data_IF_724289217242
#
_entry.id   IF_724289217242
#
_cell.length_a   1.000
_cell.length_b   1.000
_cell.length_c   1.000
_cell.angle_alpha   90.00
_cell.angle_beta   90.00
_cell.angle_gamma   90.00
#
_symmetry.space_group_name_H-M   'P 1'
#
loop_
_entity.id
_entity.type
_entity.pdbx_description
1 polymer ?
#
# COMPACT_ATOMS: atom_id res chain seq x y z
N UNK A 1 15.06 -38.74 -36.95
CA UNK A 1 13.96 -38.23 -37.10
C UNK A 1 13.13 -38.26 -36.22
N UNK A 2 13.24 -38.80 -34.78
CA UNK A 2 12.37 -38.50 -33.47
C UNK A 2 13.25 -38.05 -32.17
N UNK A 3 14.31 -37.53 -32.83
CA UNK A 3 14.98 -36.40 -31.95
C UNK A 3 14.57 -35.03 -31.71
N UNK A 4 15.15 -34.60 -33.49
CA UNK A 4 14.59 -33.16 -33.48
C UNK A 4 13.39 -32.95 -33.74
N UNK A 5 12.12 -33.99 -33.75
CA UNK A 5 11.05 -33.75 -33.52
C UNK A 5 10.32 -33.54 -32.52
N UNK A 6 10.80 -34.54 -31.11
CA UNK A 6 10.56 -34.26 -29.75
C UNK A 6 11.76 -33.23 -29.20
N UNK A 7 12.27 -33.00 -29.80
CA UNK A 7 13.03 -31.12 -29.29
C UNK A 7 11.94 -30.26 -29.41
N UNK A 8 11.33 -30.27 -31.30
CA UNK A 8 10.49 -29.32 -31.52
C UNK A 8 9.46 -29.10 -30.66
N UNK A 9 8.53 -30.68 -30.39
CA UNK A 9 7.63 -30.67 -29.32
C UNK A 9 7.52 -30.13 -28.32
N UNK A 10 8.76 -30.36 -27.45
CA UNK A 10 9.41 -29.65 -25.97
C UNK A 10 9.42 -28.03 -26.62
N UNK A 11 9.84 -27.42 -27.24
CA UNK A 11 10.62 -26.09 -27.29
C UNK A 11 8.42 -25.54 -27.79
N UNK A 12 7.64 -26.35 -28.30
CA UNK A 12 6.35 -25.77 -28.45
C UNK A 12 5.69 -25.98 -27.31
N UNK A 13 5.55 -26.73 -26.15
CA UNK A 13 5.15 -26.96 -24.93
C UNK A 13 5.58 -25.83 -23.96
N UNK A 14 7.04 -25.42 -24.00
CA UNK A 14 7.31 -24.56 -23.48
C UNK A 14 7.58 -23.12 -23.60
N UNK A 15 7.34 -23.15 -24.73
CA UNK A 15 6.98 -21.98 -25.70
C UNK A 15 8.64 -20.82 -26.17
N UNK A 16 9.56 -21.15 -26.20
CA UNK A 16 10.50 -20.99 -26.65
C UNK A 16 11.86 -21.46 -26.66
N UNK A 17 12.71 -21.36 -27.71
CA UNK A 17 13.25 -22.09 -28.51
C UNK A 17 14.97 -21.94 -27.65
N UNK A 18 15.72 -22.91 -27.90
CA UNK A 18 16.53 -23.27 -26.81
C UNK A 18 18.18 -22.16 -27.44
N UNK A 19 18.79 -21.73 -26.31
CA UNK A 19 20.19 -20.76 -26.66
C UNK A 19 21.37 -21.77 -26.33
N UNK A 20 20.96 -22.46 -26.46
CA UNK A 20 22.52 -23.80 -26.10
C UNK A 20 23.77 -23.14 -25.77
N UNK A 21 23.92 -23.49 -24.37
CA UNK A 21 25.55 -23.25 -23.62
C UNK A 21 24.94 -21.46 -23.13
N UNK A 22 24.51 -20.29 -23.82
CA UNK A 22 24.50 -19.29 -23.22
C UNK A 22 23.86 -19.44 -21.87
N UNK A 23 24.80 -18.65 -21.06
CA UNK A 23 24.91 -18.06 -19.51
C UNK A 23 24.62 -16.40 -19.61
N UNK A 24 23.57 -15.98 -18.53
CA UNK A 24 23.69 -14.88 -17.98
C UNK A 24 23.94 -14.82 -16.22
N UNK A 25 24.72 -13.71 -16.26
CA UNK A 25 24.98 -13.63 -14.31
C UNK A 25 23.96 -11.99 -13.88
N UNK A 26 23.80 -12.34 -12.87
CA UNK A 26 22.51 -11.57 -11.84
C UNK A 26 23.37 -9.56 -12.64
N UNK A 27 24.86 -9.52 -12.61
CA UNK A 27 25.15 -8.10 -13.02
C UNK A 27 25.07 -7.64 -14.17
N UNK A 28 24.54 -8.62 -15.16
CA UNK A 28 24.24 -7.95 -16.16
C UNK A 28 22.36 -7.70 -16.24
N UNK A 29 21.78 -7.81 -14.88
CA UNK A 29 20.40 -6.90 -15.24
C UNK A 29 20.34 -5.70 -14.20
N UNK A 30 19.73 -5.13 -14.35
CA UNK A 30 18.99 -4.01 -13.40
C UNK A 30 18.22 -3.86 -12.16
N UNK A 31 16.96 -5.00 -12.71
CA UNK A 31 15.50 -5.36 -12.16
C UNK A 31 15.98 -6.05 -10.92
N UNK A 32 15.68 -6.27 -9.72
CA UNK A 32 16.23 -7.00 -8.53
C UNK A 32 15.67 -8.30 -8.12
N UNK A 33 14.52 -8.29 -9.14
CA UNK A 33 13.70 -9.91 -8.78
C UNK A 33 14.74 -10.99 -9.52
N UNK A 34 14.62 -10.48 -11.18
CA UNK A 34 15.73 -11.34 -12.31
C UNK A 34 17.19 -11.19 -11.32
N UNK A 35 17.73 -10.82 -10.61
CA UNK A 35 19.12 -11.00 -10.15
C UNK A 35 19.05 -11.89 -8.61
N UNK A 36 17.50 -11.63 -8.27
CA UNK A 36 17.50 -12.77 -7.03
C UNK A 36 17.05 -14.11 -7.72
N UNK A 37 16.61 -14.46 -8.77
CA UNK A 37 16.15 -15.62 -9.81
C UNK A 37 17.83 -15.86 -9.60
N UNK A 38 18.47 -15.35 -10.63
CA UNK A 38 19.95 -15.85 -10.44
C UNK A 38 20.87 -16.52 -9.77
N UNK A 39 20.54 -15.47 -8.40
CA UNK A 39 21.17 -15.80 -7.04
C UNK A 39 20.75 -17.14 -6.77
N UNK A 40 19.35 -17.59 -7.06
CA UNK A 40 19.06 -18.73 -6.25
C UNK A 40 18.98 -19.81 -7.19
N UNK A 41 19.22 -19.88 -8.25
CA UNK A 41 19.09 -21.02 -9.33
C UNK A 41 20.73 -20.60 -10.46
N UNK A 42 21.54 -20.20 -9.80
CA UNK A 42 23.05 -20.01 -10.25
C UNK A 42 23.57 -21.80 -10.66
N UNK A 43 23.96 -21.83 -11.74
CA UNK A 43 24.76 -23.07 -12.05
C UNK A 43 26.27 -23.04 -12.75
N UNK A 44 26.36 -21.61 -13.00
CA UNK A 44 27.63 -21.08 -13.90
C UNK A 44 28.00 -19.53 -13.13
N UNK A 45 29.09 -20.02 -13.54
CA UNK A 45 30.54 -18.94 -12.77
C UNK A 45 30.79 -18.34 -14.10
N UNK A 46 30.42 -18.33 -14.83
CA UNK A 46 30.80 -17.27 -16.11
C UNK A 46 29.66 -16.73 -17.10
N UNK A 47 29.71 -15.47 -17.54
CA UNK A 47 28.55 -15.04 -18.08
C UNK A 47 28.90 -15.01 -20.00
N UNK A 48 28.06 -15.00 -20.56
CA UNK A 48 28.49 -15.06 -22.10
C UNK A 48 27.96 -13.77 -22.85
N UNK A 49 27.80 -12.76 -22.20
CA UNK A 49 27.39 -11.38 -22.69
C UNK A 49 28.36 -10.55 -22.07
N UNK A 50 28.63 -10.35 -20.83
CA UNK A 50 29.53 -9.71 -20.26
C UNK A 50 30.82 -10.22 -20.15
N UNK A 51 31.11 -11.50 -20.89
CA UNK A 51 32.48 -11.98 -20.41
C UNK A 51 33.19 -12.27 -19.30
N UNK A 52 32.10 -12.09 -18.08
CA UNK A 52 33.00 -12.09 -16.61
C UNK A 52 32.73 -13.70 -16.33
N UNK A 53 34.04 -14.11 -15.57
CA UNK A 53 34.44 -15.39 -15.40
C UNK A 53 35.25 -15.39 -14.12
N UNK A 54 34.79 -16.37 -12.87
CA UNK A 54 35.06 -16.56 -12.10
C UNK A 54 34.14 -16.89 -11.03
N UNK A 55 34.69 -17.29 -9.08
CA UNK A 55 33.75 -17.78 -8.43
C UNK A 55 32.89 -16.58 -7.75
N UNK A 56 33.58 -15.18 -7.98
CA UNK A 56 32.45 -13.86 -7.91
C UNK A 56 31.15 -13.82 -8.56
N UNK A 57 31.06 -14.85 -10.22
CA UNK A 57 30.48 -14.79 -10.77
C UNK A 57 28.84 -15.75 -10.55
N UNK A 58 28.12 -15.18 -10.42
CA UNK A 58 26.65 -15.95 -10.30
C UNK A 58 25.69 -16.12 -11.40
N UNK A 59 25.78 -17.35 -12.22
CA UNK A 59 25.18 -17.15 -13.61
C UNK A 59 24.46 -18.54 -13.30
N UNK A 60 23.23 -18.09 -14.62
CA UNK A 60 22.38 -19.39 -14.96
C UNK A 60 22.18 -19.73 -16.67
N UNK A 61 21.68 -20.65 -16.78
CA UNK A 61 20.66 -21.10 -18.05
C UNK A 61 20.49 -19.90 -18.62
N UNK A 62 20.54 -19.29 -19.59
CA UNK A 62 19.31 -18.15 -20.40
C UNK A 62 17.90 -18.95 -20.37
N UNK A 63 18.15 -19.83 -20.71
CA UNK A 63 16.72 -21.32 -20.98
C UNK A 63 16.11 -20.78 -19.70
N UNK A 64 16.81 -20.74 -18.39
CA UNK A 64 15.99 -21.32 -17.38
C UNK A 64 15.79 -19.58 -16.89
N UNK A 65 16.44 -18.50 -16.89
CA UNK A 65 15.89 -17.14 -16.96
C UNK A 65 14.32 -17.10 -17.58
N UNK A 66 14.37 -17.15 -19.08
CA UNK A 66 12.99 -17.05 -20.18
C UNK A 66 12.05 -18.07 -19.60
N UNK A 67 12.24 -18.93 -19.26
CA UNK A 67 11.18 -19.76 -18.50
C UNK A 67 10.11 -18.92 -17.27
N UNK A 68 11.20 -18.52 -16.41
CA UNK A 68 11.46 -17.78 -15.16
C UNK A 68 10.30 -16.47 -16.05
N UNK A 69 10.91 -15.89 -16.67
CA UNK A 69 10.23 -14.75 -17.44
C UNK A 69 8.66 -14.71 -18.10
N UNK A 70 9.05 -16.17 -18.81
CA UNK A 70 7.49 -16.44 -19.33
C UNK A 70 5.99 -16.97 -18.32
N UNK A 71 6.84 -17.76 -16.85
CA UNK A 71 6.06 -17.78 -15.92
C UNK A 71 5.60 -16.68 -15.51
N UNK A 72 6.33 -15.31 -15.20
CA UNK A 72 6.25 -14.62 -14.28
C UNK A 72 5.27 -13.56 -14.92
N UNK A 73 5.42 -13.62 -16.81
CA UNK A 73 4.13 -12.97 -17.67
C UNK A 73 2.63 -13.21 -17.22
N UNK A 74 2.95 -14.73 -17.39
CA UNK A 74 1.73 -15.64 -17.62
C UNK A 74 0.78 -15.28 -16.23
N UNK A 75 1.52 -15.23 -15.36
CA UNK A 75 0.63 -14.44 -14.00
C UNK A 75 -0.35 -13.23 -14.86
N UNK A 76 0.02 -12.25 -15.16
CA UNK A 76 -1.08 -10.86 -15.82
C UNK A 76 -1.41 -11.19 -17.19
N UNK A 77 -0.46 -11.91 -18.04
CA UNK A 77 -0.58 -11.87 -19.14
C UNK A 77 -1.33 -13.15 -19.69
N UNK A 78 -1.97 -13.24 -20.63
CA UNK A 78 -2.54 -14.69 -21.91
C UNK A 78 -2.40 -14.24 -22.60
N UNK A 79 -2.26 -15.79 -23.60
CA UNK A 79 -2.48 -15.75 -25.43
C UNK A 79 -3.78 -14.98 -25.82
N UNK A 80 -4.44 -13.87 -26.55
CA UNK A 80 -5.26 -13.62 -26.82
C UNK A 80 -6.68 -14.70 -26.88
N UNK A 81 -6.34 -15.45 -27.59
CA UNK A 81 -6.96 -16.65 -28.18
C UNK A 81 -7.45 -17.34 -26.67
N UNK A 82 -6.75 -17.75 -26.24
CA UNK A 82 -6.54 -18.47 -25.15
C UNK A 82 -7.75 -17.68 -23.65
N UNK A 83 -7.47 -16.38 -23.47
CA UNK A 83 -8.12 -15.51 -22.97
C UNK A 83 -9.45 -14.82 -23.58
N UNK A 84 -9.72 -15.83 -24.85
CA UNK A 84 -10.96 -15.65 -25.87
C UNK A 84 -11.60 -14.18 -26.50
N UNK A 85 -10.56 -13.70 -26.57
CA UNK A 85 -10.53 -12.35 -27.54
C UNK A 85 -11.19 -12.91 -29.15
N UNK A 86 -12.38 -11.86 -29.76
CA UNK A 86 -12.59 -12.53 -30.69
C UNK A 86 -11.76 -11.98 -31.84
N UNK A 87 -11.42 -12.54 -32.90
CA UNK A 87 -10.56 -12.06 -34.10
C UNK A 87 -10.95 -11.78 -35.16
N UNK A 88 -10.98 -10.33 -35.28
CA UNK A 88 -11.37 -10.07 -36.93
C UNK A 88 -10.71 -10.32 -38.21
N UNK A 89 -10.91 -11.34 -39.01
CA UNK A 89 -10.62 -11.82 -39.83
C UNK A 89 -10.03 -10.42 -41.10
N UNK A 90 -11.37 -10.29 -41.14
CA UNK A 90 -11.44 -8.58 -42.51
C UNK A 90 -10.14 -7.36 -42.00
N UNK A 91 -10.05 -7.49 -40.89
CA UNK A 91 -9.29 -6.25 -39.88
C UNK A 91 -8.25 -6.80 -39.58
N UNK A 92 -7.73 -7.83 -39.20
CA UNK A 92 -7.12 -8.51 -39.46
C UNK A 92 -5.89 -8.39 -37.73
N UNK A 93 -7.01 -8.18 -36.90
CA UNK A 93 -6.78 -7.92 -35.56
C UNK A 93 -7.51 -8.04 -34.32
N UNK A 94 -7.22 -8.65 -33.16
CA UNK A 94 -7.82 -8.65 -31.60
C UNK A 94 -8.78 -7.35 -31.38
N UNK A 95 -9.73 -8.04 -30.93
CA UNK A 95 -10.43 -6.64 -30.65
C UNK A 95 -10.70 -6.85 -29.45
N UNK A 96 -11.39 -5.87 -28.62
CA UNK A 96 -12.09 -5.64 -27.20
C UNK A 96 -10.67 -5.60 -26.39
N UNK A 97 -9.54 -5.96 -26.25
CA UNK A 97 -8.55 -5.35 -26.07
C UNK A 97 -7.28 -5.25 -26.76
N UNK A 98 -6.01 -4.53 -25.33
CA UNK A 98 -5.10 -4.16 -26.72
C UNK A 98 -4.29 -5.50 -26.68
N UNK A 99 -3.83 -5.62 -27.88
CA UNK A 99 -2.57 -6.99 -27.71
C UNK A 99 -1.34 -6.61 -27.85
N UNK A 100 -0.44 -6.88 -27.29
CA UNK A 100 1.22 -6.57 -27.44
C UNK A 100 2.05 -7.73 -28.41
N UNK A 101 2.72 -7.44 -28.99
CA UNK A 101 3.60 -7.93 -29.41
C UNK A 101 4.56 -8.43 -28.03
N UNK A 102 5.60 -9.64 -28.83
CA UNK A 102 6.58 -9.96 -27.10
C UNK A 102 7.87 -8.95 -27.19
N UNK A 103 8.34 -7.91 -27.94
CA UNK A 103 9.16 -6.91 -27.93
C UNK A 103 8.58 -5.59 -26.82
N UNK A 104 6.71 -5.64 -27.53
CA UNK A 104 5.93 -4.18 -26.57
C UNK A 104 5.83 -4.53 -25.62
N UNK A 105 5.67 -6.07 -24.94
CA UNK A 105 5.19 -6.25 -23.73
C UNK A 105 6.41 -5.95 -22.29
N UNK A 106 7.55 -6.80 -23.57
CA UNK A 106 9.09 -6.79 -22.46
C UNK A 106 9.05 -5.58 -22.22
N UNK A 107 8.95 -4.30 -23.13
CA UNK A 107 9.19 -3.14 -23.27
C UNK A 107 7.92 -2.14 -21.92
N UNK A 108 7.06 -2.57 -22.11
CA UNK A 108 5.91 -1.99 -21.21
C UNK A 108 5.99 -2.70 -19.61
N UNK A 109 6.56 -3.89 -18.90
CA UNK A 109 6.79 -4.49 -18.14
C UNK A 109 8.52 -4.01 -17.47
N UNK A 110 9.33 -3.01 -18.31
CA UNK A 110 10.14 -2.54 -17.61
C UNK A 110 11.43 -3.58 -18.26
N UNK A 111 11.64 -4.45 -19.02
CA UNK A 111 12.74 -4.82 -19.12
C UNK A 111 13.40 -4.33 -20.68
N UNK A 112 12.75 -3.55 -21.39
CA UNK A 112 13.56 -2.65 -22.41
C UNK A 112 14.73 -1.83 -21.91
N UNK A 113 14.78 -1.73 -20.87
CA UNK A 113 16.08 -1.22 -20.24
C UNK A 113 17.62 -2.44 -20.07
N UNK A 114 17.50 -3.39 -20.32
CA UNK A 114 18.87 -4.56 -20.15
C UNK A 114 19.36 -4.26 -21.62
N UNK A 115 20.64 -4.89 -21.39
CA UNK A 115 21.87 -4.30 -22.39
C UNK A 115 21.04 -5.59 -23.50
N UNK A 116 21.90 -4.54 -24.63
CA UNK A 116 20.65 -4.94 -26.10
C UNK A 116 20.61 -6.56 -26.64
N UNK A 117 21.83 -7.11 -26.35
CA UNK A 117 21.80 -8.68 -26.94
C UNK A 117 21.07 -9.46 -25.73
N UNK A 118 21.07 -8.91 -24.88
CA UNK A 118 20.38 -10.29 -24.00
C UNK A 118 19.23 -10.05 -23.96
N UNK A 119 18.49 -9.02 -24.09
CA UNK A 119 17.47 -8.37 -24.44
C UNK A 119 16.45 -8.81 -25.75
N UNK A 120 17.37 -8.77 -27.04
CA UNK A 120 17.36 -9.59 -28.42
C UNK A 120 17.11 -11.18 -28.36
N UNK A 121 18.06 -11.42 -27.56
CA UNK A 121 18.02 -13.17 -27.43
C UNK A 121 16.49 -13.52 -26.62
N UNK A 122 16.43 -12.95 -25.49
CA UNK A 122 15.43 -12.81 -24.72
C UNK A 122 13.96 -13.09 -25.83
N UNK A 123 13.70 -11.97 -26.38
CA UNK A 123 12.66 -11.67 -27.30
C UNK A 123 12.57 -12.79 -28.49
N UNK A 124 13.91 -12.87 -28.79
CA UNK A 124 13.50 -13.73 -30.47
C UNK A 124 13.87 -14.90 -29.91
N UNK A 125 14.00 -15.88 -28.36
CA UNK A 125 13.49 -16.99 -28.19
C UNK A 125 11.85 -17.23 -28.03
N UNK A 126 11.08 -16.25 -27.85
CA UNK A 126 9.91 -16.58 -27.36
C UNK A 126 9.23 -16.97 -27.98
N UNK A 127 8.28 -18.18 -28.75
CA UNK A 127 7.30 -18.41 -29.20
C UNK A 127 5.89 -17.96 -29.86
N UNK A 128 5.22 -17.53 -28.22
CA UNK A 128 4.57 -16.42 -28.38
C UNK A 128 4.91 -14.92 -28.93
N UNK A 129 3.70 -14.86 -29.87
CA UNK A 129 3.85 -13.12 -30.45
C UNK A 129 2.81 -12.41 -29.66
N UNK A 130 1.73 -12.36 -29.45
CA UNK A 130 0.72 -11.94 -29.11
C UNK A 130 0.36 -12.04 -27.33
N UNK A 131 0.03 -11.14 -26.50
CA UNK A 131 -0.12 -10.98 -25.30
C UNK A 131 -1.15 -10.04 -24.80
N UNK A 132 -2.02 -10.38 -24.23
CA UNK A 132 -2.86 -9.65 -23.42
C UNK A 132 -3.12 -9.53 -22.08
N UNK A 133 -3.78 -8.28 -21.45
CA UNK A 133 -4.16 -9.03 -20.16
C UNK A 133 -5.04 -10.09 -20.04
N UNK A 134 -4.70 -10.84 -18.63
CA UNK A 134 -5.36 -11.93 -18.30
C UNK A 134 -6.84 -11.84 -18.04
N UNK A 135 -8.01 -12.43 -18.03
CA UNK A 135 -9.37 -12.42 -17.71
C UNK A 135 -9.83 -10.94 -18.42
N UNK A 136 -9.82 -10.53 -19.45
CA UNK A 136 -10.07 -8.90 -20.40
C UNK A 136 -11.12 -8.86 -20.51
N UNK A 137 -12.44 -9.38 -19.70
CA UNK A 137 -13.83 -9.24 -19.75
C UNK A 137 -14.14 -8.73 -17.98
N UNK A 138 -12.95 -9.15 -17.56
CA UNK A 138 -13.24 -8.77 -15.97
C UNK A 138 -12.07 -7.67 -15.13
N UNK A 139 -12.22 -7.28 -14.05
CA UNK A 139 -11.24 -6.25 -13.95
C UNK A 139 -10.69 -6.81 -12.81
N UNK A 140 -9.10 -6.76 -12.94
CA UNK A 140 -8.33 -7.10 -12.19
C UNK A 140 -8.10 -6.82 -10.40
N UNK A 141 -7.80 -8.07 -9.92
CA UNK A 141 -8.21 -7.98 -8.69
C UNK A 141 -7.91 -6.36 -7.70
N UNK A 142 -6.98 -5.55 -8.09
CA UNK A 142 -7.07 -4.42 -7.87
C UNK A 142 -7.75 -3.41 -7.74
N UNK A 143 -8.18 -3.17 -9.67
CA UNK A 143 -9.65 -2.83 -9.59
C UNK A 143 -10.80 -3.09 -8.81
N UNK A 144 -11.10 -4.23 -8.89
CA UNK A 144 -11.79 -4.65 -7.92
C UNK A 144 -12.23 -3.88 -6.69
N UNK A 145 -10.97 -4.09 -5.89
CA UNK A 145 -11.29 -3.81 -4.49
C UNK A 145 -11.30 -2.01 -4.67
N UNK A 146 -10.30 -1.47 -5.53
CA UNK A 146 -10.25 0.12 -5.71
C UNK A 146 -11.87 0.11 -5.84
N UNK A 147 -12.58 -0.09 -6.88
CA UNK A 147 -13.89 0.36 -6.73
C UNK A 147 -15.40 -0.10 -5.91
N UNK A 148 -14.73 -1.48 -4.85
CA UNK A 148 -15.19 -2.17 -3.85
C UNK A 148 -15.22 -0.73 -2.61
N UNK A 149 -13.69 0.06 -2.98
CA UNK A 149 -13.76 0.96 -1.68
C UNK A 149 -14.26 1.74 -2.19
N UNK A 150 -14.79 2.77 -3.68
CA UNK A 150 -15.71 3.73 -4.30
C UNK A 150 -16.81 2.91 -3.31
N UNK A 151 -17.02 2.39 -3.84
CA UNK A 151 -18.71 1.86 -3.65
C UNK A 151 -19.21 1.65 -1.86
N UNK A 152 -18.37 0.68 -1.56
CA UNK A 152 -18.41 1.33 -0.10
C UNK A 152 -18.04 3.24 0.48
N UNK A 153 -17.66 3.48 -0.03
CA UNK A 153 -17.78 5.13 0.67
C UNK A 153 -18.72 5.92 0.07
N UNK A 154 -19.24 5.96 -1.01
CA UNK A 154 -20.70 6.66 -1.57
C UNK A 154 -21.87 5.88 -1.13
N UNK A 155 -21.78 4.55 -0.41
CA UNK A 155 -22.59 4.31 0.10
C UNK A 155 -22.95 4.78 1.67
N UNK A 156 -21.94 4.51 2.23
CA UNK A 156 -21.93 5.17 3.74
C UNK A 156 -22.02 6.68 3.91
N UNK A 157 -21.80 7.15 2.61
CA UNK A 157 -21.76 9.20 2.41
C UNK A 157 -23.34 9.01 2.56
N UNK A 158 -23.91 8.50 1.44
CA UNK A 158 -25.44 8.86 0.42
C UNK A 158 -26.32 7.93 1.32
N UNK A 159 -26.54 6.77 1.56
CA UNK A 159 -27.54 5.41 1.99
C UNK A 159 -27.25 5.03 3.55
N UNK A 160 -26.59 4.63 3.92
CA UNK A 160 -26.75 3.85 5.15
C UNK A 160 -25.46 3.79 5.83
N UNK A 161 -25.19 5.05 6.60
CA UNK A 161 -23.87 4.78 7.60
C UNK A 161 -23.70 4.17 8.59
N UNK A 162 -24.80 4.30 9.86
CA UNK A 162 -25.06 3.30 10.55
C UNK A 162 -25.40 2.51 10.80
N UNK A 163 -25.83 1.70 10.00
CA UNK A 163 -26.51 0.50 9.75
C UNK A 163 -25.98 -0.41 8.48
N UNK A 164 -24.97 0.13 8.09
CA UNK A 164 -24.36 -0.22 6.58
C UNK A 164 -24.06 -1.89 6.27
N UNK A 165 -23.79 -2.62 7.59
CA UNK A 165 -23.45 -3.94 7.83
C UNK A 165 -24.55 -4.84 8.01
N UNK A 166 -25.86 -4.08 7.74
CA UNK A 166 -27.21 -4.87 7.87
C UNK A 166 -28.08 -4.58 6.53
N UNK A 167 -27.36 -3.20 6.20
CA UNK A 167 -28.32 -2.26 5.23
C UNK A 167 -28.00 -3.31 3.86
N UNK A 168 -28.78 -3.53 2.49
CA UNK A 168 -28.62 -4.13 1.44
C UNK A 168 -28.52 -2.92 0.40
N UNK A 169 -27.46 -2.71 -0.28
CA UNK A 169 -27.45 -1.48 -1.07
C UNK A 169 -27.83 -1.92 -2.10
N UNK A 170 -28.47 -1.22 -2.92
CA UNK A 170 -29.63 -1.15 -3.76
C UNK A 170 -29.00 -1.02 -5.39
N UNK A 171 -28.06 -0.84 -5.10
CA UNK A 171 -26.75 -0.34 -6.77
C UNK A 171 -25.58 -1.46 -6.80
N UNK A 172 -25.79 -2.51 -5.52
CA UNK A 172 -24.78 -3.82 -5.77
C UNK A 172 -25.49 -4.78 -6.52
N UNK A 173 -25.32 -5.56 -7.31
CA UNK A 173 -25.77 -6.19 -7.98
C UNK A 173 -25.21 -7.58 -7.87
N UNK A 174 -25.75 -8.47 -6.69
CA UNK A 174 -25.11 -9.77 -6.80
C UNK A 174 -24.78 -10.98 -7.53
N UNK A 175 -25.30 -10.66 -8.98
CA UNK A 175 -24.69 -11.27 -10.34
C UNK A 175 -23.72 -10.84 -11.16
N UNK A 176 -23.36 -9.39 -10.68
CA UNK A 176 -21.93 -9.17 -10.91
C UNK A 176 -20.75 -9.49 -10.85
N UNK A 177 -20.42 -10.58 -11.26
CA UNK A 177 -19.47 -11.20 -10.96
C UNK A 177 -17.89 -10.08 -10.52
N UNK A 178 -17.44 -9.09 -11.14
CA UNK A 178 -16.65 -7.70 -10.70
C UNK A 178 -17.40 -7.06 -9.23
N UNK A 179 -18.49 -6.74 -9.10
CA UNK A 179 -18.80 -6.04 -7.81
C UNK A 179 -18.73 -6.66 -6.31
N UNK A 180 -17.89 -5.89 -5.52
CA UNK A 180 -17.61 -6.70 -4.11
C UNK A 180 -18.79 -5.44 -3.13
N UNK A 181 -19.53 -6.43 -2.13
CA UNK A 181 -20.03 -6.23 -1.71
C UNK A 181 -19.78 -5.36 -0.58
N UNK A 182 -19.46 -3.59 -0.32
CA UNK A 182 -19.22 -3.04 0.43
C UNK A 182 -18.90 -3.19 1.82
N UNK A 183 -19.46 -3.94 2.19
CA UNK A 183 -19.35 -4.30 3.34
C UNK A 183 -17.91 -5.40 3.92
N UNK A 184 -17.80 -6.11 2.79
CA UNK A 184 -16.69 -7.47 2.54
C UNK A 184 -15.42 -6.66 1.75
N UNK A 185 -15.33 -5.12 1.83
CA UNK A 185 -13.88 -4.41 1.37
C UNK A 185 -13.29 -4.33 2.51
N UNK A 186 -13.92 -4.17 3.83
CA UNK A 186 -13.45 -4.16 5.40
C UNK A 186 -12.47 -4.91 5.44
N UNK A 187 -12.56 -6.53 5.59
CA UNK A 187 -12.84 -7.64 5.51
C UNK A 187 -11.93 -7.64 5.04
N UNK A 188 -11.15 -7.65 3.14
CA UNK A 188 -10.36 -7.65 2.22
C UNK A 188 -9.34 -6.31 2.86
N UNK A 189 -9.58 -5.36 3.41
CA UNK A 189 -8.38 -4.59 4.15
C UNK A 189 -7.80 -5.04 5.23
N UNK A 190 -8.67 -5.65 6.03
CA UNK A 190 -8.30 -6.47 7.08
C UNK A 190 -7.16 -7.40 6.85
N UNK A 191 -7.59 -8.23 5.94
CA UNK A 191 -6.45 -9.89 5.05
C UNK A 191 -5.47 -8.99 4.76
N UNK A 192 -5.09 -7.79 3.89
CA UNK A 192 -4.45 -6.92 3.26
C UNK A 192 -3.18 -6.65 4.47
N UNK A 193 -3.75 -5.79 5.40
CA UNK A 193 -2.63 -5.41 6.03
C UNK A 193 -2.08 -6.79 7.25
N UNK A 194 -2.78 -7.82 7.48
CA UNK A 194 -2.31 -8.67 7.98
C UNK A 194 -1.15 -9.36 6.98
N UNK A 195 -1.33 -9.46 5.87
CA UNK A 195 -0.25 -10.27 5.33
C UNK A 195 0.91 -9.49 4.46
N UNK A 196 0.47 -7.99 5.24
CA UNK A 196 1.61 -6.75 4.25
C UNK A 196 2.31 -6.48 5.56
N UNK A 197 2.46 -7.12 6.75
CA UNK A 197 3.07 -6.58 7.92
C UNK A 197 3.55 -5.22 8.61
N UNK A 198 2.37 -4.63 8.11
CA UNK A 198 1.92 -3.21 8.53
C UNK A 198 1.43 -2.77 10.15
N UNK A 199 1.42 -4.22 10.86
CA UNK A 199 1.04 -4.16 12.17
C UNK A 199 2.63 -4.06 13.12
N UNK A 200 2.80 -2.48 13.29
CA UNK A 200 4.29 -2.21 13.85
C UNK A 200 4.17 -2.45 15.10
N UNK A 201 5.22 -1.81 16.12
CA UNK A 201 5.21 -1.57 17.73
C UNK A 201 5.87 -0.38 17.83
N UNK A 202 5.17 0.49 18.67
CA UNK A 202 5.04 1.56 19.21
C UNK A 202 5.90 1.50 20.66
N UNK A 203 7.33 1.92 20.73
CA UNK A 203 7.95 1.58 22.32
C UNK A 203 8.21 2.68 23.18
N UNK A 204 8.17 2.41 24.60
CA UNK A 204 7.49 2.83 25.14
C UNK A 204 8.84 4.44 25.48
N UNK A 205 10.10 4.36 24.30
CA UNK A 205 10.56 5.54 24.76
C UNK A 205 10.32 6.82 23.31
N UNK A 206 9.19 5.76 22.55
CA UNK A 206 8.85 7.04 20.93
C UNK A 206 8.18 8.00 21.89
N UNK A 207 8.88 9.29 21.44
CA UNK A 207 8.23 10.31 21.14
C UNK A 207 7.15 10.60 20.44
N UNK A 208 6.22 11.50 21.16
CA UNK A 208 4.87 11.71 20.02
C UNK A 208 4.37 13.69 20.77
N UNK A 209 4.61 13.91 19.70
CA UNK A 209 4.13 15.22 19.66
C UNK A 209 2.78 15.88 19.21
N UNK A 210 2.50 16.68 20.12
CA UNK A 210 0.75 17.06 19.93
C UNK A 210 0.83 18.28 20.39
N UNK A 211 0.46 19.38 19.00
CA UNK A 211 0.73 21.04 19.50
C UNK A 211 -1.02 21.50 19.61
N UNK A 212 -1.02 22.31 20.32
CA UNK A 212 -2.41 23.41 20.36
C UNK A 212 -1.65 25.01 20.38
N UNK A 213 -2.48 24.91 19.24
CA UNK A 213 -1.93 26.73 18.54
C UNK A 213 -3.11 27.24 19.53
N UNK A 214 -2.46 28.27 19.99
CA UNK A 214 -3.09 29.47 21.80
C UNK A 214 -2.72 30.79 21.68
N UNK A 215 -3.31 31.90 22.29
CA UNK A 215 -3.00 33.12 21.78
C UNK A 215 -1.45 33.11 22.60
N UNK A 216 -0.71 34.29 22.32
CA UNK A 216 0.47 34.06 23.00
C UNK A 216 1.30 34.23 24.52
N UNK A 217 -0.01 35.15 24.68
CA UNK A 217 -0.10 34.99 26.39
C UNK A 217 -0.55 33.92 27.56
N UNK A 218 -1.43 32.79 26.84
CA UNK A 218 -1.76 31.76 26.91
C UNK A 218 -0.58 30.91 27.40
N UNK A 219 -0.88 29.77 28.15
CA UNK A 219 0.33 28.78 28.96
C UNK A 219 -0.44 27.39 29.03
N UNK A 220 -0.33 26.24 28.53
CA UNK A 220 -0.57 25.21 28.59
C UNK A 220 0.56 24.25 29.24
N UNK A 221 0.12 23.29 30.15
CA UNK A 221 1.43 22.52 30.72
C UNK A 221 1.17 21.25 31.31
N UNK A 222 -0.41 20.93 31.27
CA UNK A 222 -0.56 19.84 31.74
C UNK A 222 -0.89 18.95 30.87
N UNK A 223 -1.02 17.34 31.18
CA UNK A 223 -1.88 16.19 30.29
C UNK A 223 -2.92 16.51 29.55
N UNK A 224 -3.96 16.86 30.72
CA UNK A 224 -5.07 17.31 30.57
C UNK A 224 -5.34 18.23 29.39
N UNK A 225 -4.65 18.94 29.26
CA UNK A 225 -4.68 19.90 28.52
C UNK A 225 -3.90 19.78 27.28
N UNK A 226 -3.11 19.21 26.84
CA UNK A 226 -2.13 18.64 25.75
C UNK A 226 -2.58 18.01 25.41
N UNK A 227 -3.31 16.71 26.24
CA UNK A 227 -3.84 14.99 25.52
C UNK A 227 -4.89 15.89 24.51
N UNK A 228 -5.24 13.97 24.64
CA UNK A 228 -6.74 14.02 23.84
C UNK A 228 -7.45 14.88 24.31
N UNK A 229 -8.93 15.15 23.45
CA UNK A 229 -9.96 16.61 24.25
C UNK A 229 -10.93 15.84 25.25
N UNK A 230 -11.57 16.40 26.34
CA UNK A 230 -12.54 15.38 26.98
C UNK A 230 -13.82 15.46 25.83
N UNK A 231 -14.64 14.34 26.03
CA UNK A 231 -15.93 13.80 24.96
C UNK A 231 -16.32 15.18 24.85
N UNK A 232 -16.92 15.93 26.15
CA UNK A 232 -17.79 17.14 25.65
C UNK A 232 -16.91 18.10 24.81
N UNK A 233 -15.66 17.82 24.51
CA UNK A 233 -15.20 19.15 23.63
C UNK A 233 -14.81 18.31 22.23
N UNK A 234 -14.84 17.48 22.07
CA UNK A 234 -14.93 16.95 20.69
C UNK A 234 -15.93 17.40 19.80
N UNK A 235 -16.22 18.14 19.36
CA UNK A 235 -17.29 18.57 18.47
C UNK A 235 -17.13 18.81 17.84
N UNK A 236 -15.82 18.56 16.83
CA UNK A 236 -15.06 19.07 15.73
C UNK A 236 -14.62 17.32 15.02
N UNK A 237 -15.14 17.02 13.98
CA UNK A 237 -15.38 15.73 13.16
C UNK A 237 -13.95 15.76 12.35
N UNK A 238 -13.01 14.73 13.09
CA UNK A 238 -11.58 14.64 11.89
C UNK A 238 -11.80 13.55 11.25
N UNK A 239 -10.43 13.75 10.42
CA UNK A 239 -10.65 11.94 9.64
C UNK A 239 -10.69 10.95 10.03
N UNK A 240 -10.03 10.86 11.25
CA UNK A 240 -10.45 9.54 11.64
C UNK A 240 -10.85 9.02 12.91
N UNK A 241 -12.04 10.60 13.33
CA UNK A 241 -12.82 10.39 14.70
C UNK A 241 -13.67 11.21 14.41
N UNK A 242 -15.49 10.84 14.43
CA UNK A 242 -16.90 11.50 14.32
C UNK A 242 -16.40 12.35 15.28
N UNK A 243 -17.21 13.43 15.66
CA UNK A 243 -17.80 14.24 16.53
C UNK A 243 -18.09 13.42 17.50
N UNK A 244 -17.84 13.87 19.38
CA UNK A 244 -17.98 12.47 20.25
C UNK A 244 -17.22 11.72 20.99
N UNK A 245 -16.32 11.44 19.45
CA UNK A 245 -14.90 10.12 20.10
C UNK A 245 -13.66 10.88 19.77
N UNK A 246 -13.15 10.98 21.02
CA UNK A 246 -11.75 11.55 21.18
C UNK A 246 -10.49 10.73 20.83
N UNK A 247 -9.70 11.23 20.19
CA UNK A 247 -8.32 10.11 19.42
C UNK A 247 -7.50 11.33 20.43
N UNK A 248 -5.82 10.61 20.27
CA UNK A 248 -4.87 11.37 20.45
C UNK A 248 -4.29 11.63 19.05
N UNK A 249 -4.40 12.99 18.22
CA UNK A 249 -3.49 13.06 17.17
C UNK A 249 -2.35 13.88 17.38
N UNK A 250 -0.79 13.07 16.81
CA UNK A 250 0.43 13.60 17.35
C UNK A 250 0.97 13.10 15.73
N UNK A 251 2.39 13.85 16.01
CA UNK A 251 3.25 13.14 15.13
C UNK A 251 4.58 13.44 15.95
N UNK A 252 5.81 12.59 15.05
CA UNK A 252 6.86 12.15 15.60
C UNK A 252 7.99 13.18 15.89
N UNK A 253 7.78 14.49 15.24
CA UNK A 253 8.55 15.97 14.84
C UNK A 253 7.35 16.90 15.23
N UNK A 254 8.28 17.74 15.70
CA UNK A 254 7.62 19.17 16.04
C UNK A 254 7.04 19.91 14.79
N UNK A 255 7.78 20.29 14.13
CA UNK A 255 7.50 20.76 12.49
C UNK A 255 6.17 20.11 11.97
N UNK A 256 5.98 18.76 12.08
CA UNK A 256 4.91 18.11 11.29
C UNK A 256 3.82 18.10 12.41
N UNK A 257 3.96 18.26 13.60
CA UNK A 257 2.80 18.38 14.40
C UNK A 257 1.86 19.90 13.83
N UNK A 258 2.82 21.13 14.03
CA UNK A 258 2.86 22.52 13.62
C UNK A 258 1.91 22.25 12.52
N UNK A 259 2.10 21.47 11.20
CA UNK A 259 1.77 21.55 9.69
C UNK A 259 0.81 21.03 9.83
N UNK A 260 0.49 19.64 10.80
CA UNK A 260 -0.58 18.92 10.61
C UNK A 260 -2.23 20.19 11.04
N UNK A 261 -1.94 21.01 12.60
CA UNK A 261 -2.44 21.71 13.32
C UNK A 261 -2.95 23.10 12.74
N UNK A 262 -2.11 23.81 12.38
CA UNK A 262 -1.75 25.10 12.07
C UNK A 262 -1.88 25.74 11.05
N UNK A 263 -2.70 26.65 10.29
CA UNK A 263 -2.81 27.20 9.11
C UNK A 263 -2.38 28.68 8.85
N UNK A 264 -1.71 29.25 8.48
CA UNK A 264 -0.61 30.79 8.57
C UNK A 264 -2.26 31.62 8.68
N UNK A 265 -2.12 32.45 9.54
CA UNK A 265 -3.20 33.76 9.29
C UNK A 265 -2.46 34.81 10.37
N UNK A 266 -3.26 36.23 9.58
CA UNK A 266 -2.12 37.43 10.07
C UNK A 266 -1.92 37.37 11.21
N UNK A 267 -2.43 37.10 12.50
CA UNK A 267 -2.05 37.46 13.33
C UNK A 267 -1.46 36.38 14.22
N UNK A 268 -0.51 36.89 15.37
CA UNK A 268 1.09 35.97 16.09
C UNK A 268 0.20 35.10 16.35
N UNK A 269 0.72 33.93 16.93
CA UNK A 269 0.14 32.90 17.44
C UNK A 269 1.31 32.18 18.39
N UNK A 270 1.30 31.52 19.20
CA UNK A 270 2.14 30.46 19.80
C UNK A 270 1.62 28.70 19.92
N UNK A 271 2.73 27.64 19.27
CA UNK A 271 2.30 26.70 19.27
C UNK A 271 2.91 26.25 21.18
N UNK A 272 2.35 25.65 21.44
CA UNK A 272 2.48 24.42 22.71
C UNK A 272 2.38 23.06 22.32
N UNK A 273 3.42 22.72 22.37
CA UNK A 273 3.65 21.30 22.22
C UNK A 273 3.91 20.27 23.16
N UNK A 274 2.62 19.35 23.99
CA UNK A 274 3.32 18.15 24.66
C UNK A 274 4.04 17.21 24.14
N UNK A 275 4.90 16.84 24.60
CA UNK A 275 5.93 15.18 24.39
C UNK A 275 5.20 14.49 24.87
N UNK A 276 4.70 13.82 24.81
CA UNK A 276 4.18 12.59 25.03
C UNK A 276 4.60 10.96 24.84
N UNK A 277 5.07 9.92 25.93
CA UNK A 277 5.60 8.65 25.19
C UNK A 277 4.71 7.66 26.14
N UNK A 278 4.39 6.59 25.11
CA UNK A 278 3.79 5.28 25.34
C UNK A 278 4.16 4.54 26.91
N UNK A 279 3.09 4.27 27.88
CA UNK A 279 3.54 3.64 29.18
C UNK A 279 3.53 2.27 28.84
N UNK A 280 3.20 1.97 27.60
CA UNK A 280 3.47 0.11 27.32
C UNK A 280 3.57 0.26 25.85
N UNK A 281 3.83 -0.66 25.16
CA UNK A 281 4.41 -0.79 23.57
C UNK A 281 2.85 -0.92 23.22
N UNK A 282 2.84 0.33 21.97
CA UNK A 282 1.70 0.34 21.63
C UNK A 282 1.27 -0.69 20.38
N UNK A 283 0.22 -1.67 19.86
CA UNK A 283 0.60 -1.72 18.53
C UNK A 283 -0.50 -1.24 17.55
N UNK A 284 0.09 -0.84 16.67
CA UNK A 284 -0.49 0.27 15.28
C UNK A 284 -0.39 -0.58 14.09
N UNK A 285 -1.14 -0.07 13.41
CA UNK A 285 -1.14 -0.22 12.04
C UNK A 285 -0.59 1.02 11.22
N UNK A 286 0.95 0.88 10.60
CA UNK A 286 2.13 2.17 10.20
C UNK A 286 1.38 1.90 8.73
N UNK A 287 0.32 2.41 7.95
CA UNK A 287 0.03 3.04 6.76
C UNK A 287 1.36 3.92 5.75
N UNK A 288 2.33 4.66 7.32
CA UNK A 288 3.44 5.10 6.27
C UNK A 288 4.58 4.37 5.75
N UNK A 289 4.85 2.70 5.88
CA UNK A 289 5.83 2.12 5.55
C UNK A 289 4.71 0.89 4.74
N UNK A 290 4.71 1.73 3.55
CA UNK A 290 3.77 0.41 2.90
C UNK A 290 4.85 -0.19 2.20
N UNK A 291 5.04 -1.72 2.10
CA UNK A 291 5.89 -1.93 0.76
C UNK A 291 6.10 -1.93 -0.40
N UNK A 292 6.61 -1.57 -0.94
CA UNK A 292 7.12 -1.76 -2.80
C UNK A 292 6.37 -2.73 -3.09
N UNK A 293 5.41 -2.22 -4.36
CA UNK A 293 5.29 -2.98 -5.26
C UNK A 293 5.40 -4.24 -5.90
N UNK A 294 5.74 -5.27 -5.37
CA UNK A 294 6.64 -6.55 -5.64
C UNK A 294 6.76 -6.19 -7.59
N UNK A 295 7.76 -6.66 -7.82
CA UNK A 295 8.18 -7.02 -9.36
C UNK A 295 7.46 -8.31 -10.13
N UNK A 296 6.95 -8.17 -11.51
CA UNK A 296 6.14 -9.40 -11.94
C UNK A 296 7.35 -10.57 -11.59
N UNK A 297 8.73 -10.33 -11.63
CA UNK A 297 9.63 -11.38 -11.98
C UNK A 297 9.77 -12.07 -9.96
N UNK A 298 9.15 -11.30 -9.42
CA UNK A 298 9.28 -11.83 -8.19
C UNK A 298 8.86 -12.71 -7.71
N UNK A 299 9.29 -14.33 -8.03
CA UNK A 299 8.33 -15.24 -7.57
C UNK A 299 7.77 -15.68 -6.20
N UNK A 300 8.33 -15.20 -5.20
CA UNK A 300 7.99 -14.87 -3.55
C UNK A 300 7.09 -14.13 -3.54
N UNK A 301 6.94 -12.97 -3.88
CA UNK A 301 5.86 -11.87 -4.19
C UNK A 301 4.79 -11.57 -4.86
N UNK A 302 4.85 -11.98 -5.62
CA UNK A 302 4.38 -11.51 -7.61
C UNK A 302 2.98 -11.78 -6.81
N UNK A 303 2.29 -12.43 -6.23
CA UNK A 303 1.35 -12.88 -6.00
C UNK A 303 0.33 -11.77 -4.94
N UNK A 304 1.02 -11.03 -4.46
CA UNK A 304 0.51 -9.85 -3.53
C UNK A 304 0.52 -8.42 -4.19
N UNK A 305 1.20 -8.33 -5.70
CA UNK A 305 0.85 -7.27 -6.43
C UNK A 305 -0.35 -6.37 -6.56
N UNK A 306 -1.50 -7.47 -6.89
CA UNK A 306 -2.98 -6.60 -7.13
C UNK A 306 -3.36 -5.98 -5.05
N UNK A 307 -2.96 -6.66 -4.16
CA UNK A 307 -3.31 -6.07 -2.55
C UNK A 307 -2.60 -4.99 -2.39
N UNK A 308 -0.89 -5.25 -2.67
CA UNK A 308 -0.29 -4.22 -2.29
C UNK A 308 -1.01 -2.24 -3.48
N UNK A 309 -1.28 -2.99 -4.72
CA UNK A 309 -1.44 -2.14 -5.33
C UNK A 309 -2.68 -1.43 -5.11
N UNK A 310 -3.57 -2.20 -4.83
CA UNK A 310 -5.29 -1.63 -3.99
C UNK A 310 -4.51 -1.03 -2.68
N UNK A 311 -3.93 -1.52 -1.40
CA UNK A 311 -3.48 -0.91 -0.69
C UNK A 311 -2.65 0.82 -0.86
N UNK A 312 -1.83 0.63 -2.25
CA UNK A 312 -1.20 2.27 -2.55
C UNK A 312 -2.84 3.08 -2.80
N UNK A 313 -3.10 2.91 -3.34
CA UNK A 313 -4.45 3.74 -3.79
C UNK A 313 -5.81 3.73 -2.42
N UNK A 314 -6.40 2.82 -1.59
CA UNK A 314 -6.35 3.15 -0.07
C UNK A 314 -5.71 3.68 0.29
N UNK A 315 -4.37 3.81 0.97
CA UNK A 315 -3.58 4.70 1.14
C UNK A 315 -3.89 6.33 0.96
N UNK A 316 -3.82 6.68 -0.51
CA UNK A 316 -3.23 7.44 -0.97
C UNK A 316 -5.00 8.28 -0.98
N UNK A 317 -6.10 7.73 -0.72
CA UNK A 317 -7.71 8.49 -0.85
C UNK A 317 -7.85 8.70 1.01
N UNK A 318 -7.49 7.84 1.99
CA UNK A 318 -7.16 7.35 3.32
C UNK A 318 -6.48 9.04 3.76
N UNK A 319 -5.46 9.40 2.86
CA UNK A 319 -5.00 10.53 3.46
C UNK A 319 -4.94 12.21 2.82
N UNK A 320 -6.07 11.81 1.80
CA UNK A 320 -5.75 12.61 0.73
C UNK A 320 -6.44 13.90 1.30
N UNK A 321 -6.18 15.19 1.31
CA UNK A 321 -6.66 16.61 1.86
C UNK A 321 -8.04 16.29 1.51
N UNK A 322 -8.95 17.18 2.75
CA UNK A 322 -10.20 17.10 2.32
C UNK A 322 -10.29 18.85 2.76
N UNK A 323 -10.84 19.52 1.63
CA UNK A 323 -11.83 20.82 2.28
C UNK A 323 -12.75 20.72 3.23
N UNK A 324 -12.16 22.01 3.75
CA UNK A 324 -13.01 22.50 5.27
C UNK A 324 -14.56 22.87 5.05
N UNK A 325 -15.18 22.79 3.87
CA UNK A 325 -15.87 23.14 3.39
C UNK A 325 -17.66 22.62 3.98
N UNK A 326 -18.92 22.70 3.97
CA UNK A 326 -19.47 22.15 4.39
C UNK A 326 -20.00 20.81 4.54
N UNK A 327 -19.24 20.31 3.22
CA UNK A 327 -19.48 18.69 3.30
C UNK A 327 -18.34 17.94 3.85
N UNK A 328 -17.20 18.80 4.73
CA UNK A 328 -16.50 18.11 5.55
C UNK A 328 -17.02 16.98 6.18
N UNK A 329 -18.34 17.19 7.04
CA UNK A 329 -18.46 15.59 8.23
C UNK A 329 -19.32 14.64 7.43
N UNK A 330 -19.06 14.70 5.81
CA UNK A 330 -19.67 13.54 4.93
C UNK A 330 -18.57 12.84 4.38
N UNK A 331 -17.78 13.51 3.96
CA UNK A 331 -16.46 13.10 3.03
C UNK A 331 -15.31 12.24 4.11
N UNK A 332 -15.83 12.85 5.34
CA UNK A 332 -14.71 11.84 6.93
C UNK A 332 -15.18 10.39 6.81
N UNK A 333 -16.52 10.40 6.21
CA UNK A 333 -17.24 9.08 7.04
C UNK A 333 -16.70 7.89 7.06
N UNK A 334 -16.16 7.34 4.94
CA UNK A 334 -15.64 6.35 5.16
C UNK A 334 -14.09 5.84 5.87
N UNK A 335 -13.29 7.06 6.01
CA UNK A 335 -12.54 6.59 7.09
C UNK A 335 -12.14 7.00 8.73
N UNK A 336 -13.46 7.34 8.73
CA UNK A 336 -13.87 7.21 10.61
C UNK A 336 -14.53 5.58 10.31
N UNK A 337 -14.71 5.68 9.47
CA UNK A 337 -15.40 3.85 9.80
C UNK A 337 -14.96 3.17 9.44
N UNK A 338 -13.20 3.01 9.01
CA UNK A 338 -12.44 2.54 8.61
C UNK A 338 -11.67 2.28 9.71
N UNK A 339 -11.53 3.18 10.77
CA UNK A 339 -10.45 3.48 11.68
C UNK A 339 -11.50 3.31 13.02
N UNK A 340 -13.01 3.23 13.19
CA UNK A 340 -13.41 2.51 14.26
C UNK A 340 -13.38 0.79 14.00
N UNK A 341 -13.55 0.47 12.55
CA UNK A 341 -13.44 -0.95 12.15
C UNK A 341 -12.26 -1.66 12.89
N UNK A 342 -10.52 -0.61 12.51
CA UNK A 342 -9.15 -1.05 13.16
C UNK A 342 -9.56 -1.03 14.89
N UNK A 343 -10.15 0.05 15.11
CA UNK A 343 -10.00 0.39 16.67
C UNK A 343 -10.82 -1.17 17.21
N UNK A 344 -12.22 -1.37 16.84
CA UNK A 344 -13.24 -2.33 17.51
C UNK A 344 -13.26 -3.38 16.78
N UNK A 345 -13.17 -3.72 16.06
CA UNK A 345 -13.28 -5.41 15.20
C UNK A 345 -11.52 -5.73 14.73
N UNK A 346 -11.08 -5.14 14.13
CA UNK A 346 -9.68 -5.70 13.73
C UNK A 346 -8.85 -6.28 14.71
N UNK A 347 -8.44 -7.56 14.75
CA UNK A 347 -7.49 -8.32 15.78
C UNK A 347 -6.32 -8.54 14.99
N UNK A 348 -4.70 -8.74 15.75
CA UNK A 348 -4.11 -9.14 15.21
C UNK A 348 -3.90 -10.71 14.72
N UNK A 349 -3.15 -11.15 14.47
CA UNK A 349 -3.09 -12.72 14.28
C UNK A 349 -2.56 -13.54 15.87
N UNK A 350 -2.10 -12.25 17.30
CA UNK A 350 -2.15 -12.69 18.00
C UNK A 350 -3.54 -12.64 19.17
N UNK A 351 -4.65 -12.36 18.19
CA UNK A 351 -6.00 -11.67 18.80
C UNK A 351 -5.87 -10.16 19.98
N UNK A 352 -4.67 -9.77 19.53
CA UNK A 352 -4.36 -8.15 20.01
C UNK A 352 -5.00 -7.04 19.90
N UNK A 353 -5.65 -6.21 20.35
CA UNK A 353 -5.73 -4.97 19.90
C UNK A 353 -5.09 -4.03 19.12
N UNK A 354 -5.38 -3.36 18.42
CA UNK A 354 -4.37 -1.89 17.98
C UNK A 354 -4.76 -0.95 18.71
N UNK A 355 -4.16 0.13 19.09
CA UNK A 355 -3.82 0.98 19.30
C UNK A 355 -3.95 2.74 18.98
N UNK A 356 -3.48 2.37 17.77
CA UNK A 356 -3.65 3.22 17.05
C UNK A 356 -3.09 2.95 15.33
N UNK A 357 -3.11 4.52 14.79
CA UNK A 357 -2.50 4.07 12.77
C UNK A 357 -1.42 5.10 12.73
N UNK A 358 -0.44 4.93 12.66
CA UNK A 358 0.59 5.58 11.48
C UNK A 358 -0.17 6.27 10.36
N UNK A 359 0.52 7.66 9.97
CA UNK A 359 -0.12 7.75 8.31
C UNK A 359 0.87 8.62 7.68
N UNK A 360 1.15 8.94 6.18
CA UNK A 360 2.00 9.77 5.95
C UNK A 360 1.11 10.99 6.14
N UNK A 361 1.77 12.11 6.72
CA UNK A 361 1.54 13.53 6.59
C UNK A 361 0.55 14.26 5.35
N UNK A 362 -0.27 14.51 5.85
CA UNK A 362 -0.72 15.31 4.70
C UNK A 362 -0.46 16.60 4.29
N UNK A 363 0.29 17.14 5.41
CA UNK A 363 0.81 18.50 5.52
C UNK A 363 1.85 18.74 5.40
N UNK A 364 3.18 17.67 5.17
CA UNK A 364 4.63 17.73 5.38
C UNK A 364 4.88 16.58 4.72
N UNK A 365 5.36 15.93 3.15
CA UNK A 365 5.62 15.06 2.67
C UNK A 365 7.58 14.79 3.17
N UNK A 366 6.97 13.07 2.88
CA UNK A 366 7.90 12.29 3.31
C UNK A 366 7.87 12.85 5.25
N UNK A 367 7.21 12.99 5.81
CA UNK A 367 7.23 13.08 6.99
C UNK A 367 5.43 11.78 7.61
N UNK A 368 5.59 11.61 8.84
CA UNK A 368 4.39 10.56 8.81
C UNK A 368 3.71 11.32 11.00
N UNK A 369 2.63 10.63 10.35
CA UNK A 369 1.70 11.73 11.64
C UNK A 369 1.22 10.08 12.34
N UNK A 370 0.52 10.32 13.28
CA UNK A 370 -0.03 9.34 14.54
C UNK A 370 -1.99 9.62 15.02
N UNK A 371 -2.38 8.55 14.93
CA UNK A 371 -3.52 8.79 15.71
C UNK A 371 -3.72 7.66 16.64
N UNK A 372 -3.97 7.96 17.93
CA UNK A 372 -3.93 7.04 18.98
C UNK A 372 -5.44 6.72 19.69
N UNK A 373 -6.01 5.28 19.86
CA UNK A 373 -6.97 5.79 20.58
C UNK A 373 -7.02 6.03 21.82
N UNK A 374 -6.45 6.83 22.52
CA UNK A 374 -6.14 7.17 23.76
C UNK A 374 -7.39 8.38 24.39
N UNK A 375 -7.89 7.90 25.11
CA UNK A 375 -9.27 9.29 25.83
C UNK A 375 -8.31 10.82 26.51
N UNK A 376 -9.33 11.55 26.81
CA UNK A 376 -8.24 12.29 28.03
C UNK A 376 -7.80 11.83 29.04
N UNK A 377 -8.64 11.25 29.68
CA UNK A 377 -8.07 10.18 30.84
C UNK A 377 -7.41 9.61 30.84
N UNK A 378 -6.39 8.84 29.76
CA UNK A 378 -5.73 7.51 29.54
C UNK A 378 -4.21 8.85 28.77
N UNK A 379 -4.33 9.78 29.09
CA UNK A 379 -3.31 10.85 28.88
C UNK A 379 -2.86 11.10 30.16
N UNK A 380 -1.94 11.14 30.52
CA UNK A 380 -1.44 11.54 32.32
C UNK A 380 -0.15 12.10 32.24
N UNK A 381 -0.17 12.84 33.42
CA UNK A 381 1.39 13.76 33.91
C UNK A 381 2.36 12.91 34.44
N UNK A 382 3.80 13.48 34.31
CA UNK A 382 4.66 12.23 34.47
C UNK A 382 4.36 12.01 36.19
N UNK A 383 4.25 13.04 36.94
CA UNK A 383 4.49 12.93 38.47
C UNK A 383 3.21 12.08 38.69
N UNK A 384 1.94 11.91 37.89
CA UNK A 384 0.78 11.29 38.91
C UNK A 384 0.63 10.04 38.45
N UNK A 385 -0.03 9.12 39.31
CA UNK A 385 -0.05 7.44 39.99
C UNK A 385 -0.76 7.01 38.79
N UNK A 386 0.11 6.14 37.87
CA UNK A 386 -0.73 5.81 36.53
C UNK A 386 -1.90 5.01 37.39
N UNK A 387 -2.83 5.19 35.79
CA UNK A 387 -3.86 4.35 36.45
C UNK A 387 -3.85 2.66 35.74
N UNK A 388 -4.58 2.16 35.87
CA UNK A 388 -4.63 0.49 34.76
C UNK A 388 -4.64 0.75 33.10
N UNK A 389 -5.62 2.12 33.34
CA UNK A 389 -5.83 2.14 31.76
C UNK A 389 -5.55 3.03 31.02
N UNK A 390 -4.43 3.97 31.25
CA UNK A 390 -2.93 5.45 30.97
C UNK A 390 -2.54 4.64 29.97
N UNK A 391 -2.60 4.89 29.08
CA UNK A 391 -1.62 4.81 27.75
C UNK A 391 -0.45 5.86 27.34
N UNK A 392 -0.78 7.27 27.54
CA UNK A 392 0.46 8.39 27.14
C UNK A 392 0.89 9.11 28.45
N UNK A 393 2.18 9.15 28.48
CA UNK A 393 2.51 10.13 29.77
C UNK A 393 3.41 12.03 29.01
N UNK A 394 2.53 12.59 29.92
CA UNK A 394 3.14 14.01 28.95
C UNK A 394 4.84 13.99 29.91
N UNK A 395 5.93 13.85 28.93
CA UNK A 395 7.13 13.59 29.63
C UNK A 395 7.63 15.70 29.46
N UNK A 396 7.51 15.97 28.80
CA UNK A 396 8.14 17.37 28.73
C UNK A 396 6.91 18.29 27.59
N UNK A 397 6.86 19.31 27.93
CA UNK A 397 6.44 20.48 27.20
C UNK A 397 7.37 21.68 26.01
N UNK A 398 7.04 21.64 24.91
CA UNK A 398 7.70 22.39 23.78
C UNK A 398 6.71 23.85 23.72
N UNK A 399 7.62 24.86 22.90
CA UNK A 399 6.45 25.81 22.83
C UNK A 399 7.74 26.66 21.44
N UNK A 400 6.70 27.20 20.86
CA UNK A 400 7.29 28.32 19.35
C UNK A 400 6.52 29.00 19.27
N UNK A 401 7.27 30.21 18.91
CA UNK A 401 5.88 31.73 18.60
C UNK A 401 5.73 31.39 17.01
N UNK A 402 4.88 31.97 16.77
CA UNK A 402 4.27 31.75 15.30
C UNK A 402 4.00 33.28 14.99
N UNK A 403 4.85 33.87 13.75
CA UNK A 403 5.04 34.94 12.94
C UNK A 403 3.77 35.17 12.65
N UNK A 404 2.73 35.94 12.58
CA UNK A 404 1.33 36.39 11.30
C UNK A 404 2.16 36.83 10.24
N UNK A 405 1.53 36.27 9.54
CA UNK A 405 1.88 37.35 7.74
C UNK A 405 1.50 38.24 7.65
#
# INVERSE_FOLDING_TARGET
MGIAKRMWEEEQDRGYSSNEGKTVCSNCFGEYALKQFIEEHHTHFNCSYCEAEGEDIIACELDSLIDHILTSIRYEWGHPADEGLPYETREGGWQVATVYDTWELLDEIGLGNQCGQIYEDICSSIHNQEWCERDPYSLSMDRTLIFGWEKFSDFVKNKARYVFFKAKNPDYDEEQHDEMDPVRILDALENIIKQTGLVKSVDVNTQIRRVRIIDPEENLTTAKELGSPPSESATMANRMSPAGIPMFYGAFDFDTAIKETYEPCLESKKAICGVFEPVRSLSVIDLSDTPYLPSLFDEHARHNRSNLSFLYDFIADFTKPIERNDRVHVDYVPTQIATEYIRHIFKTYEGSEIDGVIYPSSKNKGKKAIVIFATSEQCVDQDSSMMSDSTLRLVNVESRELEGI
#
